data_IF_906721188761
#
_entry.id   IF_906721188761
#
_cell.length_a   1.000
_cell.length_b   1.000
_cell.length_c   1.000
_cell.angle_alpha   90.00
_cell.angle_beta   90.00
_cell.angle_gamma   90.00
#
_symmetry.space_group_name_H-M   'P 1'
#
loop_
_entity.id
_entity.type
_entity.pdbx_description
1 polymer ?
#
# COMPACT_ATOMS: atom_id res chain seq x y z
N UNK A 1 6.95 22.30 0.92
CA UNK A 1 6.60 21.28 0.49
C UNK A 1 6.08 20.25 0.88
N UNK A 2 4.84 19.20 0.14
CA UNK A 2 4.69 18.02 0.55
C UNK A 2 5.23 17.20 0.69
N UNK A 3 5.63 16.22 1.89
CA UNK A 3 6.09 15.04 1.85
C UNK A 3 5.77 13.89 1.30
N UNK A 4 7.03 13.13 0.45
CA UNK A 4 6.22 11.98 -0.45
C UNK A 4 5.43 11.18 0.40
N UNK A 5 4.46 10.60 0.38
CA UNK A 5 3.83 9.41 0.90
C UNK A 5 4.51 7.99 0.78
N UNK A 6 5.36 7.85 1.73
CA UNK A 6 6.46 6.39 2.10
C UNK A 6 6.44 6.58 2.92
N UNK A 7 6.62 5.36 3.47
CA UNK A 7 7.20 4.94 4.94
C UNK A 7 8.61 3.49 4.56
N UNK A 8 9.02 3.67 5.71
CA UNK A 8 9.97 2.27 5.86
C UNK A 8 10.47 2.17 7.57
N UNK A 9 10.18 0.75 7.84
CA UNK A 9 10.55 0.26 9.22
C UNK A 9 11.97 -0.69 8.97
N UNK A 10 12.44 -1.16 10.15
CA UNK A 10 13.80 -1.92 9.96
C UNK A 10 13.61 -3.33 9.37
N UNK A 11 12.59 -3.74 8.76
CA UNK A 11 12.14 -4.84 7.74
C UNK A 11 11.67 -4.58 6.72
N UNK A 12 10.77 -3.44 6.45
CA UNK A 12 10.08 -2.93 5.29
C UNK A 12 10.12 -1.72 4.88
N UNK A 13 10.24 -1.28 3.62
CA UNK A 13 10.31 -0.38 2.91
C UNK A 13 9.26 -0.19 1.64
N UNK A 14 8.41 1.04 0.94
CA UNK A 14 7.25 0.92 0.26
C UNK A 14 8.53 1.03 -0.80
N UNK A 15 7.90 0.40 -2.14
CA UNK A 15 8.43 -0.35 -3.31
C UNK A 15 8.14 0.82 -4.13
N UNK A 16 9.26 2.21 -4.52
CA UNK A 16 8.57 3.33 -4.98
C UNK A 16 8.61 2.80 -6.73
N UNK A 17 8.88 1.36 -7.13
CA UNK A 17 9.35 0.92 -8.56
C UNK A 17 7.82 1.21 -9.41
N UNK A 18 6.99 0.42 -8.07
CA UNK A 18 5.65 -0.05 -9.09
C UNK A 18 4.65 0.49 -8.51
N UNK A 19 3.09 0.57 -8.37
CA UNK A 19 2.24 0.98 -8.25
C UNK A 19 1.78 2.67 -8.74
N UNK A 20 0.92 2.96 -8.17
CA UNK A 20 0.41 4.19 -8.45
C UNK A 20 1.33 5.48 -7.12
N UNK A 21 1.00 6.53 -7.56
CA UNK A 21 1.72 7.92 -7.59
C UNK A 21 0.15 8.54 -5.93
N UNK A 22 0.50 8.44 -4.74
CA UNK A 22 -0.20 9.33 -4.45
C UNK A 22 -0.89 10.59 -4.49
N UNK A 23 -0.42 11.09 -5.61
CA UNK A 23 -0.91 12.52 -6.34
C UNK A 23 0.01 13.12 -7.41
N UNK A 24 -0.25 14.17 -7.48
CA UNK A 24 0.71 15.26 -8.86
C UNK A 24 2.24 14.94 -8.29
N UNK A 25 3.32 14.69 -9.12
CA UNK A 25 4.61 14.92 -8.20
C UNK A 25 4.87 14.12 -6.89
N UNK A 26 4.07 13.30 -6.41
CA UNK A 26 4.79 12.23 -5.44
C UNK A 26 5.11 11.19 -6.01
N UNK A 27 5.63 10.39 -4.43
CA UNK A 27 6.76 8.69 -5.38
C UNK A 27 4.89 7.74 -5.42
N UNK A 28 5.88 6.86 -5.69
CA UNK A 28 4.60 5.64 -6.30
C UNK A 28 5.09 4.80 -4.95
N UNK A 29 3.81 3.59 -5.05
CA UNK A 29 3.91 2.19 -4.27
C UNK A 29 2.81 2.06 -4.13
N UNK A 30 1.76 3.22 -4.16
CA UNK A 30 0.59 2.23 -3.85
C UNK A 30 -0.32 1.53 -4.82
N UNK A 31 -0.67 0.33 -4.33
CA UNK A 31 -1.65 -0.73 -4.87
C UNK A 31 -2.63 -0.18 -5.74
N UNK A 32 -3.14 0.70 -5.14
CA UNK A 32 -4.42 1.22 -5.96
C UNK A 32 -4.30 2.90 -6.43
N UNK A 33 -4.94 3.18 -7.40
CA UNK A 33 -4.99 5.03 -7.27
C UNK A 33 -5.37 5.76 -6.53
N UNK A 34 -6.09 5.58 -5.41
CA UNK A 34 -6.93 6.39 -4.63
C UNK A 34 -6.51 5.70 -3.38
N UNK A 35 -7.02 6.61 -2.33
CA UNK A 35 -6.83 6.21 -1.12
C UNK A 35 -7.99 4.71 -0.51
N UNK A 36 -7.58 3.98 0.44
CA UNK A 36 -8.49 2.94 0.41
C UNK A 36 -10.13 3.70 1.63
N UNK A 37 -9.33 4.95 2.30
CA UNK A 37 -9.85 5.82 2.97
C UNK A 37 -9.51 6.64 3.41
N UNK A 38 -10.10 7.66 3.65
CA UNK A 38 -10.08 9.33 3.35
C UNK A 38 -10.75 9.98 4.81
N UNK A 39 -10.12 10.91 5.57
CA UNK A 39 -10.79 11.06 6.95
C UNK A 39 -11.30 12.33 6.88
N UNK A 40 -12.42 12.44 6.96
CA UNK A 40 -12.90 14.05 6.36
C UNK A 40 -12.41 14.97 7.47
N UNK A 41 -12.93 14.96 8.51
CA UNK A 41 -12.30 15.71 9.88
C UNK A 41 -10.87 15.77 10.00
N UNK A 42 -9.91 15.12 9.81
CA UNK A 42 -8.21 15.07 10.23
C UNK A 42 -7.76 15.31 8.72
N UNK A 43 -8.11 14.83 7.49
CA UNK A 43 -7.48 14.49 6.38
C UNK A 43 -6.56 13.28 5.96
N UNK A 44 -6.60 12.99 7.14
CA UNK A 44 -5.69 11.25 7.20
C UNK A 44 -6.09 10.22 5.90
N UNK A 45 -5.76 9.17 5.64
CA UNK A 45 -5.72 9.02 4.50
C UNK A 45 -4.63 7.12 5.14
N UNK A 46 -5.86 6.12 4.33
CA UNK A 46 -5.01 4.69 4.77
C UNK A 46 -5.03 4.36 3.46
N UNK A 47 -3.76 3.75 2.94
CA UNK A 47 -3.42 3.08 1.43
C UNK A 47 -3.03 1.76 1.97
N UNK A 48 -3.16 1.08 0.65
CA UNK A 48 -2.13 -0.22 0.90
C UNK A 48 -0.90 -0.16 -0.64
N UNK A 49 0.06 0.01 0.66
CA UNK A 49 1.23 0.04 -0.33
C UNK A 49 2.01 -1.49 -0.94
N UNK A 50 2.61 -1.34 -1.77
CA UNK A 50 3.89 -2.42 -2.36
C UNK A 50 5.16 -2.20 -0.93
N UNK A 51 5.37 -3.11 -0.38
CA UNK A 51 6.55 -2.95 0.12
C UNK A 51 7.66 -4.43 -0.16
N UNK A 52 8.94 -4.03 -0.10
CA UNK A 52 9.66 -4.84 0.04
C UNK A 52 10.37 -5.03 1.24
N UNK A 53 11.06 -6.55 1.45
CA UNK A 53 11.73 -6.94 2.64
C UNK A 53 12.43 -8.18 2.15
N UNK A 54 13.63 -8.57 2.93
CA UNK A 54 14.29 -10.27 2.82
C UNK A 54 13.03 -11.16 2.54
N UNK A 55 11.59 -11.16 2.53
CA UNK A 55 10.86 -12.59 2.18
C UNK A 55 9.94 -11.98 0.73
N UNK A 56 10.43 -11.41 -0.09
CA UNK A 56 9.66 -10.33 -1.07
C UNK A 56 9.00 -9.73 -0.98
N UNK A 57 7.87 -9.86 -1.62
CA UNK A 57 7.12 -8.52 -2.01
C UNK A 57 5.95 -8.71 -1.28
N UNK A 58 5.40 -7.80 -0.10
CA UNK A 58 4.21 -7.71 0.89
C UNK A 58 3.32 -6.45 0.80
N UNK A 59 2.08 -6.70 1.57
CA UNK A 59 1.50 -5.57 1.32
C UNK A 59 1.31 -4.62 2.46
N UNK A 60 1.02 -3.62 2.45
CA UNK A 60 1.18 -2.42 3.75
C UNK A 60 0.10 -1.72 3.95
N UNK A 61 -0.68 -2.29 4.48
CA UNK A 61 -1.48 -0.72 4.66
C UNK A 61 -1.57 0.00 5.85
N UNK A 62 -1.17 1.62 5.36
CA UNK A 62 -0.40 2.35 5.95
C UNK A 62 -1.55 3.35 5.81
N UNK A 63 -1.52 4.53 7.49
CA UNK A 63 -2.48 5.35 7.58
C UNK A 63 -0.94 6.50 7.18
N UNK A 64 -1.52 7.65 6.55
CA UNK A 64 -0.76 8.60 6.92
C UNK A 64 -1.49 9.89 7.10
N UNK A 65 -1.19 11.09 7.97
CA UNK A 65 -1.72 12.26 8.24
C UNK A 65 -1.86 13.34 6.88
N UNK A 66 -2.78 14.31 7.39
CA UNK A 66 -3.12 15.49 6.19
C UNK A 66 -1.90 15.44 5.75
N UNK A 67 -0.29 15.69 6.23
CA UNK A 67 0.85 16.23 5.91
C UNK A 67 1.84 15.43 5.22
N UNK A 68 1.24 14.02 4.82
CA UNK A 68 2.41 13.01 4.35
C UNK A 68 3.17 12.14 5.29
N UNK A 69 2.98 12.25 6.38
CA UNK A 69 3.64 11.67 7.93
C UNK A 69 2.92 9.60 7.86
N UNK A 70 3.51 8.90 7.90
CA UNK A 70 3.45 7.36 8.00
C UNK A 70 2.69 7.23 9.46
N UNK A 71 1.83 6.62 9.87
CA UNK A 71 0.97 6.48 11.28
C UNK A 71 1.41 5.12 11.43
N UNK A 72 3.03 4.59 11.96
CA UNK A 72 3.34 3.26 12.12
C UNK A 72 2.18 2.36 13.14
N UNK A 73 1.92 2.57 14.07
CA UNK A 73 0.97 2.15 15.28
C UNK A 73 -0.43 1.70 15.04
N UNK A 74 -0.84 2.51 13.56
CA UNK A 74 -2.33 1.64 13.26
C UNK A 74 -1.81 1.09 11.80
N UNK A 75 -0.70 0.54 11.59
CA UNK A 75 -0.50 -0.45 10.52
C UNK A 75 -0.51 -2.00 10.35
N UNK A 76 -0.15 -2.29 9.27
CA UNK A 76 -0.48 -3.65 9.19
C UNK A 76 0.54 -4.07 7.90
N UNK A 77 1.40 -5.26 7.77
CA UNK A 77 1.93 -5.95 6.80
C UNK A 77 1.52 -7.39 6.53
N UNK A 78 1.22 -7.88 5.68
CA UNK A 78 0.69 -8.85 5.11
C UNK A 78 1.08 -9.79 3.97
N UNK A 79 1.41 -10.84 3.89
CA UNK A 79 1.60 -11.36 2.30
C UNK A 79 -0.39 -11.62 1.70
N UNK A 80 0.12 -12.01 0.31
CA UNK A 80 -1.13 -12.42 -0.35
C UNK A 80 -2.47 -13.15 0.23
N UNK A 81 -1.99 -13.91 0.96
CA UNK A 81 -2.82 -14.96 1.23
C UNK A 81 -3.72 -14.37 2.50
N UNK A 82 -2.95 -13.33 3.68
CA UNK A 82 -3.79 -12.73 4.31
C UNK A 82 -4.51 -11.69 3.93
N UNK A 83 -4.04 -10.89 2.69
CA UNK A 83 -4.62 -10.22 2.07
C UNK A 83 -6.00 -10.52 1.60
N UNK A 84 -6.01 -11.51 1.12
CA UNK A 84 -7.31 -12.17 0.37
C UNK A 84 -8.29 -12.73 1.70
N UNK A 85 -7.66 -13.22 2.38
CA UNK A 85 -8.27 -13.58 3.87
C UNK A 85 -9.34 -12.41 4.20
N UNK A 86 -8.02 -11.57 4.05
CA UNK A 86 -9.11 -10.22 5.41
C UNK A 86 -10.00 -9.46 4.07
N UNK A 87 -9.83 -9.30 3.02
CA UNK A 87 -10.46 -8.76 1.99
C UNK A 87 -12.00 -9.32 1.73
N UNK A 88 -12.06 -10.88 2.18
CA UNK A 88 -13.07 -12.00 2.23
C UNK A 88 -14.04 -11.71 3.15
N UNK A 89 -13.16 -11.51 4.17
CA UNK A 89 -13.73 -11.36 5.96
C UNK A 89 -14.68 -10.06 5.96
N UNK A 90 -14.20 -8.95 5.39
CA UNK A 90 -14.80 -7.23 4.88
C UNK A 90 -15.77 -7.60 4.01
N UNK A 91 -15.72 -8.52 3.32
CA UNK A 91 -17.09 -8.43 2.21
C UNK A 91 -16.58 -7.73 0.74
N UNK A 92 -15.69 -7.71 1.00
CA UNK A 92 -14.59 -7.62 -0.44
C UNK A 92 -13.92 -8.24 -1.38
N UNK A 93 -14.80 -9.23 -1.01
CA UNK A 93 -14.60 -10.76 -2.09
C UNK A 93 -14.29 -10.27 -4.06
N UNK A 94 -15.52 -9.43 -4.64
CA UNK A 94 -14.71 -8.88 -5.62
C UNK A 94 -13.51 -8.47 -6.16
N UNK A 95 -12.70 -7.69 -5.17
CA UNK A 95 -11.68 -7.04 -4.74
C UNK A 95 -10.27 -8.30 -4.80
N UNK A 96 -10.66 -8.89 -5.12
CA UNK A 96 -9.44 -10.40 -4.83
C UNK A 96 -9.42 -10.39 -6.26
N UNK A 97 -9.84 -9.97 -7.32
CA UNK A 97 -9.09 -10.52 -8.37
C UNK A 97 -8.01 -9.26 -8.52
N UNK A 98 -8.19 -8.22 -8.22
CA UNK A 98 -7.33 -6.90 -8.36
C UNK A 98 -6.08 -6.98 -7.20
N UNK A 99 -6.39 -8.04 -6.28
CA UNK A 99 -5.20 -8.64 -5.54
C UNK A 99 -3.91 -9.79 -5.88
N UNK A 100 -5.06 -10.84 -6.91
CA UNK A 100 -4.37 -11.69 -8.03
C UNK A 100 -3.66 -11.11 -8.87
N UNK A 101 -4.06 -10.13 -9.83
CA UNK A 101 -3.82 -9.24 -11.10
C UNK A 101 -2.39 -8.50 -10.20
N UNK A 102 -2.48 -7.36 -8.81
CA UNK A 102 -1.44 -6.88 -8.49
C UNK A 102 -0.23 -7.97 -7.93
N UNK A 103 -0.49 -8.93 -8.13
CA UNK A 103 0.79 -9.83 -7.48
C UNK A 103 1.50 -9.85 -9.20
N UNK A 104 2.82 -8.78 -9.58
CA UNK A 104 3.93 -8.85 -10.94
C UNK A 104 3.65 -10.28 -11.48
N UNK A 105 3.54 -10.86 -12.05
CA UNK A 105 4.26 -12.24 -13.13
C UNK A 105 6.00 -12.07 -12.80
N UNK A 106 6.42 -12.69 -12.14
CA UNK A 106 8.17 -12.88 -11.68
C UNK A 106 8.72 -12.65 -13.41
N UNK A 107 8.63 -11.59 -14.05
CA UNK A 107 9.56 -11.13 -14.87
C UNK A 107 9.02 -11.38 -16.59
N UNK A 108 9.37 -10.35 -17.30
CA UNK A 108 9.99 -10.61 -19.00
C UNK A 108 10.96 -9.02 -18.80
N UNK A 109 11.91 -8.59 -19.42
CA UNK A 109 12.85 -9.05 -19.89
C UNK A 109 13.82 -8.05 -20.54
N UNK A 110 14.97 -8.02 -20.88
CA UNK A 110 15.47 -8.91 -21.34
C UNK A 110 17.31 -9.10 -20.30
#
# INVERSE_FOLDING_TARGET
MTEPFTCANARYRTDTRYGHPHGTAQARGSVLPAPLVTQADTGDTLWLEYVTGAEGTRFWLMWYDAHGLPRLTSSAVMDQANLAIMLRALGHGAELGAVQAAVLPARNAP
#
